data_IF_876157384425
#
_entry.id   IF_876157384425
#
_cell.length_a   1.000
_cell.length_b   1.000
_cell.length_c   1.000
_cell.angle_alpha   90.00
_cell.angle_beta   90.00
_cell.angle_gamma   90.00
#
_symmetry.space_group_name_H-M   'P 1'
#
loop_
_entity.id
_entity.type
_entity.pdbx_description
1 polymer ?
#
# COMPACT_ATOMS: atom_id res chain seq x y z
N UNK A 1 -6.66 -3.40 -0.11
CA UNK A 1 -6.61 -2.24 1.03
C UNK A 1 -5.49 -1.87 1.55
N UNK A 2 -5.09 -0.39 1.74
CA UNK A 2 -4.02 0.58 2.45
C UNK A 2 -4.28 0.95 3.63
N UNK A 3 -2.96 0.70 4.24
CA UNK A 3 -3.08 1.54 5.80
C UNK A 3 -4.32 3.03 5.71
N UNK A 4 -4.58 3.14 4.67
CA UNK A 4 -5.00 4.74 4.73
C UNK A 4 -7.16 4.17 4.90
N UNK A 5 -7.10 2.79 4.29
CA UNK A 5 -8.33 2.41 4.38
C UNK A 5 -8.30 1.47 5.35
N UNK A 6 -7.70 0.76 6.12
CA UNK A 6 -8.02 0.06 7.31
C UNK A 6 -6.55 0.32 7.65
N UNK A 7 -6.69 0.75 8.93
CA UNK A 7 -5.33 0.87 10.36
C UNK A 7 -5.87 -0.30 11.19
N UNK A 8 -4.31 -0.37 11.69
CA UNK A 8 -4.37 -1.60 12.82
C UNK A 8 -4.03 -3.12 12.09
N UNK A 9 -3.78 -3.15 10.76
CA UNK A 9 -3.32 -4.49 10.47
C UNK A 9 -2.22 -5.22 11.13
N UNK A 10 -1.75 -5.92 11.37
CA UNK A 10 -0.42 -6.66 11.76
C UNK A 10 0.54 -7.09 10.18
N UNK A 11 1.60 -7.23 10.24
CA UNK A 11 2.34 -7.70 9.42
C UNK A 11 1.62 -8.58 8.12
N UNK A 12 1.37 -9.57 9.10
CA UNK A 12 0.98 -10.63 8.53
C UNK A 12 -0.51 -10.48 7.43
N UNK A 13 -1.46 -10.04 8.23
CA UNK A 13 -2.42 -9.27 7.12
C UNK A 13 -2.07 -8.32 6.25
N UNK A 14 -1.11 -7.58 6.45
CA UNK A 14 -0.42 -6.57 4.85
C UNK A 14 0.24 -7.65 3.94
N UNK A 15 0.61 -8.68 4.39
CA UNK A 15 1.57 -9.72 3.36
C UNK A 15 0.54 -10.27 2.77
N UNK A 16 -0.43 -11.39 3.36
CA UNK A 16 -1.53 -11.57 3.01
C UNK A 16 -2.14 -10.50 1.81
N UNK A 17 -3.14 -9.46 2.43
CA UNK A 17 -3.83 -8.05 1.51
C UNK A 17 -2.94 -7.61 0.38
N UNK A 18 -1.25 -7.89 0.29
CA UNK A 18 -0.67 -6.92 -1.10
C UNK A 18 0.10 -7.90 -1.55
N UNK A 19 -0.25 -9.46 -1.13
CA UNK A 19 0.54 -10.26 -1.89
C UNK A 19 1.94 -10.44 -1.96
N UNK A 20 2.75 -10.23 -0.84
CA UNK A 20 3.89 -10.00 -0.62
C UNK A 20 4.67 -10.63 0.34
N UNK A 21 5.92 -11.53 0.29
CA UNK A 21 6.35 -12.33 0.75
C UNK A 21 6.63 -11.47 2.23
N UNK A 22 6.41 -12.41 3.46
CA UNK A 22 6.98 -11.87 4.70
C UNK A 22 8.20 -10.96 4.80
N UNK A 23 8.99 -11.32 4.28
CA UNK A 23 10.51 -10.91 4.69
C UNK A 23 10.61 -9.60 3.84
N UNK A 24 9.97 -9.52 2.76
CA UNK A 24 10.12 -8.32 1.73
C UNK A 24 9.00 -7.16 2.66
N UNK A 25 7.68 -7.34 3.24
CA UNK A 25 7.07 -6.25 3.92
C UNK A 25 7.59 -6.17 5.42
N UNK A 26 8.41 -7.28 5.77
CA UNK A 26 9.04 -6.21 7.01
C UNK A 26 9.80 -5.53 7.17
N UNK A 27 11.05 -5.52 5.69
CA UNK A 27 11.93 -4.74 5.06
C UNK A 27 11.05 -3.50 4.81
N UNK A 28 10.02 -3.36 4.11
CA UNK A 28 9.69 -2.47 3.69
C UNK A 28 9.00 -1.71 4.94
N UNK A 29 8.09 -2.18 6.11
CA UNK A 29 7.77 -1.70 7.17
C UNK A 29 8.68 -0.91 7.93
N UNK A 30 9.80 -1.65 8.03
CA UNK A 30 11.26 -1.12 9.14
C UNK A 30 11.52 0.40 8.15
N UNK A 31 11.67 0.81 6.88
CA UNK A 31 12.40 1.29 5.94
C UNK A 31 11.12 2.54 6.38
N UNK A 32 9.72 2.01 6.69
CA UNK A 32 8.55 3.01 6.50
C UNK A 32 8.52 3.84 7.91
N UNK A 33 8.93 3.13 9.37
CA UNK A 33 9.03 3.17 10.48
C UNK A 33 10.11 4.16 10.79
N UNK A 34 11.35 4.11 10.25
CA UNK A 34 12.70 4.60 9.84
C UNK A 34 12.31 5.94 9.43
N UNK A 35 11.81 6.15 8.61
CA UNK A 35 10.89 7.57 8.01
C UNK A 35 9.78 8.20 8.31
N UNK A 36 9.36 7.47 9.38
CA UNK A 36 8.04 8.24 10.19
C UNK A 36 6.92 8.13 9.78
N UNK A 37 6.54 7.56 8.91
CA UNK A 37 5.46 7.14 8.08
C UNK A 37 4.43 6.34 8.57
N UNK A 38 5.11 5.25 9.50
CA UNK A 38 4.06 3.77 10.07
C UNK A 38 4.68 4.36 11.80
N UNK A 39 3.76 3.44 12.51
CA UNK A 39 4.69 3.14 14.15
C UNK A 39 3.44 1.79 13.92
N UNK A 40 4.53 1.13 14.79
CA UNK A 40 4.08 -0.24 15.64
C UNK A 40 3.84 -0.23 16.89
N UNK A 41 2.35 -0.77 17.33
CA UNK A 41 1.84 -0.70 18.77
C UNK A 41 1.79 -2.40 18.87
N UNK A 42 2.15 -2.75 20.12
CA UNK A 42 2.06 -4.30 20.51
C UNK A 42 0.27 -3.99 20.55
N UNK A 43 -0.42 -5.70 20.20
CA UNK A 43 -1.54 -5.83 20.70
C UNK A 43 -1.91 -5.88 21.72
N UNK A 44 -3.29 -5.19 22.48
CA UNK A 44 -3.47 -5.66 23.81
C UNK A 44 -3.85 -6.35 24.13
N UNK A 45 -4.20 -8.16 23.40
CA UNK A 45 -5.38 -9.18 23.19
C UNK A 45 -4.32 -9.90 22.79
N UNK A 46 -3.18 -9.76 22.16
CA UNK A 46 -2.16 -11.13 21.92
C UNK A 46 -0.68 -9.95 21.75
N UNK A 47 -0.10 -10.15 23.05
CA UNK A 47 1.46 -9.53 22.88
C UNK A 47 2.67 -9.97 22.15
N UNK A 48 1.58 -11.10 20.90
CA UNK A 48 3.10 -11.96 20.02
C UNK A 48 2.76 -10.74 19.10
N UNK A 49 1.40 -10.75 18.75
CA UNK A 49 1.31 -9.39 17.39
C UNK A 49 1.93 -8.35 18.13
N UNK A 50 1.75 -7.66 16.59
CA UNK A 50 1.99 -5.64 16.58
C UNK A 50 0.99 -5.23 15.69
N UNK A 51 0.35 -4.56 15.95
CA UNK A 51 -0.40 -3.79 14.52
C UNK A 51 0.52 -2.26 14.59
N UNK A 52 0.12 -2.16 13.01
CA UNK A 52 1.10 -0.92 12.31
C UNK A 52 -0.49 -0.17 12.16
N UNK A 53 0.25 1.02 12.00
CA UNK A 53 -0.75 2.26 12.37
C UNK A 53 0.13 3.27 11.12
N UNK A 54 -0.50 4.21 10.45
CA UNK A 54 0.00 5.47 9.33
C UNK A 54 0.19 6.76 11.00
N UNK A 55 1.29 7.61 10.48
CA UNK A 55 1.54 8.34 11.44
C UNK A 55 0.90 9.15 11.08
N UNK A 56 0.70 10.60 11.83
CA UNK A 56 -0.41 11.81 11.80
C UNK A 56 0.28 12.36 10.55
N UNK A 57 1.94 11.86 10.15
CA UNK A 57 2.49 12.71 9.39
C UNK A 57 2.12 12.44 8.19
N UNK A 58 2.32 10.90 7.86
CA UNK A 58 1.61 10.07 6.73
C UNK A 58 0.11 10.40 6.62
N UNK A 59 -0.69 10.22 7.50
CA UNK A 59 -2.52 10.55 6.88
C UNK A 59 -2.41 12.25 6.09
N UNK A 60 -1.35 12.89 6.61
CA UNK A 60 -1.48 14.44 6.22
C UNK A 60 -0.97 14.25 4.57
N UNK A 61 -0.16 13.48 4.20
CA UNK A 61 -0.12 13.40 2.79
C UNK A 61 -0.71 12.60 2.08
N UNK A 62 -1.60 12.29 2.30
CA UNK A 62 -2.86 11.32 1.37
C UNK A 62 -3.48 12.17 0.52
N UNK A 63 -3.93 13.42 0.55
CA UNK A 63 -4.51 13.86 -0.49
C UNK A 63 -3.55 14.23 -1.56
N UNK A 64 -2.06 14.61 -1.22
CA UNK A 64 -1.05 14.89 -1.93
C UNK A 64 -0.37 13.45 -2.54
N UNK A 65 -0.43 12.62 -2.40
CA UNK A 65 -0.26 11.87 -2.98
C UNK A 65 -1.10 10.70 -3.83
N UNK A 66 -2.32 11.13 -3.30
CA UNK A 66 -3.52 10.61 -4.22
C UNK A 66 -4.07 11.63 -5.78
N UNK A 67 -3.33 12.83 -5.42
CA UNK A 67 -3.27 13.62 -6.64
C UNK A 67 -2.25 13.35 -7.49
N UNK A 68 -0.67 13.03 -6.86
CA UNK A 68 -0.05 13.03 -7.70
C UNK A 68 -0.26 11.78 -8.31
N UNK A 69 -0.64 10.14 -7.94
CA UNK A 69 -0.96 9.49 -8.59
C UNK A 69 -1.89 9.63 -10.05
N UNK A 70 -2.99 10.75 -9.44
CA UNK A 70 -3.97 10.63 -10.72
C UNK A 70 -3.22 11.34 -11.24
N UNK A 71 -2.62 12.29 -11.39
CA UNK A 71 -1.66 13.28 -12.30
C UNK A 71 -1.30 12.10 -13.04
N UNK A 72 -0.18 10.89 -12.47
CA UNK A 72 0.48 10.40 -13.55
C UNK A 72 -0.45 9.47 -14.07
N UNK A 73 -1.53 9.25 -13.97
CA UNK A 73 -2.57 8.14 -14.84
C UNK A 73 -3.84 8.98 -15.62
N UNK A 74 -3.95 10.52 -15.82
CA UNK A 74 -4.00 11.61 -16.86
C UNK A 74 -3.20 11.76 -17.46
N UNK A 75 -1.68 11.65 -17.27
CA UNK A 75 -0.55 11.94 -18.60
C UNK A 75 -0.56 10.85 -19.41
N UNK A 76 -1.15 9.65 -18.58
CA UNK A 76 -0.49 8.00 -19.36
C UNK A 76 -1.59 8.54 -20.22
N UNK A 77 -3.36 8.69 -19.97
CA UNK A 77 -4.24 8.28 -20.50
C UNK A 77 -4.00 9.80 -22.06
N UNK A 78 -3.85 10.63 -21.41
CA UNK A 78 -3.55 12.05 -22.61
C UNK A 78 -2.48 11.74 -23.57
N UNK A 79 -1.62 10.84 -23.30
CA UNK A 79 -0.24 10.27 -23.97
C UNK A 79 -0.55 9.13 -24.87
N UNK A 80 -1.25 8.36 -24.49
CA UNK A 80 -1.30 6.65 -25.17
C UNK A 80 -2.94 6.47 -25.47
N UNK A 81 -4.00 6.95 -25.14
CA UNK A 81 -5.09 7.12 -25.10
C UNK A 81 -5.77 6.00 -24.42
N UNK A 82 -7.31 6.42 -23.66
CA UNK A 82 -8.00 5.37 -22.60
C UNK A 82 -7.91 4.19 -22.87
N UNK A 83 -8.23 3.65 -24.04
CA UNK A 83 -8.04 2.17 -24.53
C UNK A 83 -7.14 1.58 -24.16
N UNK A 84 -5.83 1.97 -24.61
CA UNK A 84 -4.78 1.72 -24.54
C UNK A 84 -4.22 1.83 -22.87
N UNK A 85 -4.80 2.49 -22.29
CA UNK A 85 -4.03 2.65 -20.78
C UNK A 85 -5.09 1.41 -19.57
N UNK A 86 -6.25 1.07 -20.53
CA UNK A 86 -7.79 0.38 -19.81
C UNK A 86 -6.95 -1.40 -20.13
N UNK A 87 -6.14 -1.03 -21.19
CA UNK A 87 -5.88 -2.84 -21.62
C UNK A 87 -5.02 -2.84 -20.63
N UNK A 88 -3.81 -2.17 -20.75
CA UNK A 88 -2.56 -2.41 -19.45
C UNK A 88 -2.91 -2.58 -18.12
N UNK A 89 -3.91 -1.67 -18.01
CA UNK A 89 -4.56 -1.97 -16.21
C UNK A 89 -5.09 -3.62 -16.32
N UNK A 90 -5.93 -4.30 -17.33
CA UNK A 90 -6.46 -5.25 -17.54
C UNK A 90 -4.98 -6.19 -17.40
N UNK A 91 -4.31 -6.65 -17.99
CA UNK A 91 -3.31 -7.04 -18.28
C UNK A 91 -2.73 -7.19 -16.71
N UNK A 92 -2.10 -6.00 -16.30
CA UNK A 92 -1.73 -5.89 -15.00
C UNK A 92 -2.65 -6.75 -14.12
N UNK A 93 -4.20 -6.52 -13.81
CA UNK A 93 -4.66 -6.88 -12.72
C UNK A 93 -4.40 -8.84 -12.94
N UNK A 94 -4.46 -9.14 -14.43
CA UNK A 94 -4.20 -10.67 -14.71
C UNK A 94 -3.22 -10.91 -14.10
N UNK A 95 -2.32 -10.54 -14.32
CA UNK A 95 -0.62 -11.09 -14.00
C UNK A 95 -0.57 -11.20 -12.13
N UNK A 96 -1.41 -9.88 -11.67
CA UNK A 96 -1.47 -10.12 -10.03
C UNK A 96 -2.29 -11.42 -9.72
N UNK A 97 -3.50 -11.22 -10.31
CA UNK A 97 -4.26 -12.72 -10.13
C UNK A 97 -3.29 -14.22 -10.31
N UNK A 98 -2.03 -14.10 -10.99
CA UNK A 98 -1.54 -15.29 -11.06
C UNK A 98 -0.30 -15.82 -10.15
N UNK A 99 -0.28 -14.19 -9.39
CA UNK A 99 0.79 -14.30 -8.78
C UNK A 99 0.27 -14.54 -7.51
N UNK A 100 -0.65 -14.39 -7.06
CA UNK A 100 -1.68 -14.48 -5.88
C UNK A 100 -1.84 -16.25 -5.12
#
# INVERSE_FOLDING_TARGET
MSLYQTEGQTQEELSAALVIDKAATARALKVLIDKGFVTRTQDEKDKRCNRIHLTEHAKALEGELTNQVRRWNQNLIEQFGSETYEQICAHLASIQKELS
#
